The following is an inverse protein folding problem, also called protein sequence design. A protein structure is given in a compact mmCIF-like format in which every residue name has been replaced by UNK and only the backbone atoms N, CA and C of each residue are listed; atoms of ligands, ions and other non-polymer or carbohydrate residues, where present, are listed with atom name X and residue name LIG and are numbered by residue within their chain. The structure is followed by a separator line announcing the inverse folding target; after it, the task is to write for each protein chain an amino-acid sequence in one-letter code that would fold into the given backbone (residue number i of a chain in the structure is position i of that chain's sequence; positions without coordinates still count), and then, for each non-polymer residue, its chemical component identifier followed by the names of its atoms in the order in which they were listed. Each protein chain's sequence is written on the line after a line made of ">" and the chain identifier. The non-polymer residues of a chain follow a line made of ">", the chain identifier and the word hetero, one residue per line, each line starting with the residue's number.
data_IF_437686935196
#
_entry.id   IF_437686935196
#
_cell.length_a   1.000
_cell.length_b   1.000
_cell.length_c   1.000
_cell.angle_alpha   90.00
_cell.angle_beta   90.00
_cell.angle_gamma   90.00
#
_symmetry.space_group_name_H-M   'P 1'
#
loop_
_entity.id
_entity.type
_entity.pdbx_description
1 polymer ?
#
# COMPACT_ATOMS: atom_id res chain seq x y z
N UNK A 1 -22.18 2.28 20.13
CA UNK A 1 -20.59 2.04 18.41
C UNK A 1 -21.09 1.01 17.74
N UNK A 2 -21.87 1.22 16.44
CA UNK A 2 -22.41 0.20 15.54
C UNK A 2 -20.99 -0.99 14.74
N UNK A 3 -21.38 -2.16 15.31
CA UNK A 3 -19.85 -2.88 14.77
C UNK A 3 -19.96 -3.05 13.28
N UNK A 4 -20.54 -2.27 12.14
CA UNK A 4 -20.23 -1.98 10.76
C UNK A 4 -18.96 -1.48 11.14
N UNK A 5 -19.23 -0.46 11.59
CA UNK A 5 -17.65 0.90 11.58
C UNK A 5 -16.84 0.33 12.02
N UNK A 6 -16.64 -0.50 13.18
CA UNK A 6 -15.29 -1.09 13.77
C UNK A 6 -15.03 -2.48 12.06
N UNK A 7 -15.99 -3.16 11.91
CA UNK A 7 -15.74 -4.00 10.66
C UNK A 7 -14.89 -2.93 9.57
N UNK A 8 -15.44 -1.84 9.41
CA UNK A 8 -14.73 -0.73 8.31
C UNK A 8 -13.24 -0.90 8.45
N UNK A 9 -13.45 -0.11 9.74
CA UNK A 9 -11.95 0.47 10.42
C UNK A 9 -11.03 -1.11 10.08
N UNK A 10 -11.54 -2.36 10.41
CA UNK A 10 -10.40 -3.25 10.48
C UNK A 10 -9.99 -3.88 9.00
N UNK A 11 -11.04 -3.51 7.95
CA UNK A 11 -10.83 -4.15 6.18
C UNK A 11 -10.18 -3.22 6.02
N UNK A 12 -9.98 -1.45 6.41
CA UNK A 12 -9.40 -0.58 5.50
C UNK A 12 -8.07 -0.57 6.37
N UNK A 13 -7.44 -1.36 7.91
CA UNK A 13 -6.16 -1.65 8.49
C UNK A 13 -5.45 -3.09 7.59
N UNK A 14 -6.87 -3.94 7.41
CA UNK A 14 -6.41 -5.09 6.67
C UNK A 14 -5.61 -4.85 5.26
N UNK A 15 -5.99 -3.95 4.67
CA UNK A 15 -5.77 -3.26 3.52
C UNK A 15 -4.55 -2.78 3.14
N UNK A 16 -4.19 -1.71 4.36
CA UNK A 16 -2.98 -1.21 5.17
C UNK A 16 -2.11 -2.19 4.72
N UNK A 17 -2.09 -3.08 5.75
CA UNK A 17 -1.38 -4.16 6.44
C UNK A 17 -0.46 -5.12 5.32
N UNK A 18 -1.84 -5.36 3.80
CA UNK A 18 -1.75 -5.89 3.07
C UNK A 18 -0.76 -5.57 2.19
N UNK A 19 -1.11 -3.84 2.16
CA UNK A 19 0.03 -2.91 1.02
C UNK A 19 1.39 -3.10 1.59
N UNK A 20 1.18 -2.40 2.95
CA UNK A 20 2.77 -2.85 3.91
C UNK A 20 3.52 -4.17 3.62
N UNK A 21 3.06 -5.41 3.87
CA UNK A 21 3.77 -6.87 3.36
C UNK A 21 3.93 -6.40 1.74
N UNK A 22 2.93 -6.67 1.26
CA UNK A 22 3.62 -6.42 -0.77
C UNK A 22 4.81 -5.68 -0.82
N UNK A 23 4.50 -4.69 -0.53
CA UNK A 23 5.28 -3.41 -0.92
C UNK A 23 7.12 -3.57 -0.37
N UNK A 24 6.62 -3.84 0.99
CA UNK A 24 8.20 -4.46 1.44
C UNK A 24 8.55 -5.67 1.57
N UNK A 25 7.94 -6.54 0.90
CA UNK A 25 7.66 -8.05 -0.07
C UNK A 25 8.80 -7.48 -1.13
N UNK A 26 8.53 -6.92 -2.07
CA UNK A 26 9.36 -6.53 -3.28
C UNK A 26 10.14 -5.78 -3.49
N UNK A 27 10.31 -4.47 -2.51
CA UNK A 27 11.65 -4.44 -2.21
C UNK A 27 12.88 -5.20 -1.52
N UNK A 28 12.21 -6.35 -0.68
CA UNK A 28 13.56 -7.16 -0.39
C UNK A 28 13.62 -8.17 -1.70
N UNK A 29 12.73 -9.10 -2.51
CA UNK A 29 13.57 -9.35 -3.70
C UNK A 29 13.65 -8.35 -4.74
N UNK A 30 13.70 -6.79 -5.22
CA UNK A 30 13.82 -6.47 -5.96
C UNK A 30 15.43 -6.14 -6.28
N UNK A 31 15.75 -5.64 -5.01
CA UNK A 31 17.24 -5.46 -4.31
C UNK A 31 18.10 -6.80 -4.61
N UNK A 32 17.66 -7.48 -5.14
CA UNK A 32 18.15 -8.72 -5.29
C UNK A 32 18.20 -9.53 -6.33
N UNK A 33 17.32 -9.28 -7.40
CA UNK A 33 17.03 -9.61 -8.44
C UNK A 33 18.31 -10.21 -9.21
N UNK A 34 19.16 -9.74 -9.25
CA UNK A 34 20.52 -10.16 -10.18
C UNK A 34 20.83 -11.13 -9.49
N UNK A 35 21.22 -11.51 -8.39
CA UNK A 35 21.41 -12.89 -7.97
C UNK A 35 20.02 -13.95 -7.92
N UNK A 36 19.05 -13.49 -7.28
CA UNK A 36 17.52 -14.38 -7.48
C UNK A 36 17.43 -15.32 -8.90
N UNK A 37 17.56 -14.62 -10.00
CA UNK A 37 17.09 -14.65 -11.61
C UNK A 37 18.56 -15.10 -12.28
N UNK A 38 19.43 -15.01 -11.22
CA UNK A 38 20.75 -15.71 -11.91
C UNK A 38 20.77 -16.77 -12.93
N UNK A 39 20.97 -17.18 -13.98
CA UNK A 39 20.87 -18.14 -14.48
C UNK A 39 19.71 -19.00 -15.22
N UNK A 40 18.43 -18.11 -15.16
CA UNK A 40 17.20 -18.53 -15.20
C UNK A 40 16.95 -18.05 -16.61
N UNK A 41 17.37 -17.60 -17.23
CA UNK A 41 17.47 -17.05 -18.49
C UNK A 41 16.38 -16.35 -18.90
N UNK A 42 15.57 -16.62 -19.61
CA UNK A 42 14.15 -15.43 -19.94
C UNK A 42 12.89 -16.23 -18.95
N UNK A 43 13.01 -16.54 -18.24
CA UNK A 43 12.17 -17.66 -17.06
C UNK A 43 12.09 -16.26 -16.19
N UNK A 44 13.11 -15.66 -15.35
CA UNK A 44 12.56 -14.61 -14.38
C UNK A 44 11.45 -14.53 -13.47
N UNK A 45 11.83 -16.14 -12.92
CA UNK A 45 10.21 -16.30 -12.11
C UNK A 45 10.58 -14.83 -11.09
N UNK A 46 11.91 -14.69 -9.80
CA UNK A 46 11.57 -13.58 -8.90
C UNK A 46 11.17 -12.12 -9.58
N UNK A 47 11.74 -11.77 -10.80
CA UNK A 47 10.92 -10.20 -11.70
C UNK A 47 9.47 -10.80 -11.68
N UNK A 48 9.09 -11.59 -11.88
CA UNK A 48 7.28 -12.08 -11.93
C UNK A 48 6.75 -12.03 -10.56
N UNK A 49 7.53 -12.20 -9.55
CA UNK A 49 7.01 -12.22 -8.32
C UNK A 49 6.94 -11.21 -8.00
N UNK A 50 8.02 -9.69 -7.94
CA UNK A 50 8.13 -8.76 -7.90
C UNK A 50 7.15 -8.19 -8.53
N UNK A 51 6.65 -8.58 -10.06
CA UNK A 51 5.40 -7.76 -10.38
C UNK A 51 4.34 -8.12 -10.13
N UNK A 52 3.87 -8.69 -9.42
CA UNK A 52 2.80 -9.32 -8.67
C UNK A 52 2.65 -8.89 -7.00
N UNK A 53 3.96 -8.44 -6.97
CA UNK A 53 3.74 -7.42 -5.56
C UNK A 53 3.83 -6.37 -5.50
N UNK A 54 4.13 -5.91 -6.45
CA UNK A 54 3.89 -4.31 -6.79
C UNK A 54 2.46 -3.83 -7.32
N UNK A 55 2.01 -4.70 -7.75
CA UNK A 55 0.91 -5.09 -8.37
C UNK A 55 -0.18 -5.05 -7.33
N UNK A 56 -0.10 -5.95 -6.11
CA UNK A 56 -1.47 -6.20 -5.09
C UNK A 56 -0.83 -4.80 -4.33
N UNK A 57 0.45 -4.40 -4.23
CA UNK A 57 0.77 -3.30 -3.00
C UNK A 57 -0.11 -2.44 -3.58
N UNK A 58 -0.25 -1.66 -4.85
CA UNK A 58 -1.03 -0.34 -5.77
C UNK A 58 -2.14 -1.36 -5.77
N UNK A 59 -2.74 -2.54 -5.90
CA UNK A 59 -4.55 -2.43 -5.27
C UNK A 59 -4.76 -2.57 -4.30
N UNK A 60 -4.10 -2.53 -3.11
CA UNK A 60 -4.84 -2.42 -1.83
C UNK A 60 -4.18 -0.85 -1.44
N UNK A 61 -3.64 -0.43 -1.88
CA UNK A 61 -3.20 0.95 -1.42
C UNK A 61 -4.43 1.97 -1.80
N UNK A 62 -4.73 1.24 -3.44
CA UNK A 62 -5.97 1.81 -4.09
C UNK A 62 -7.68 1.70 -3.31
N UNK A 63 -7.34 0.32 -2.72
CA UNK A 63 -8.64 0.19 -2.21
C UNK A 63 -8.95 0.74 -0.66
N UNK A 64 -8.05 1.93 -0.73
CA UNK A 64 -8.16 2.20 1.27
C UNK A 64 -8.12 3.90 0.31
N UNK A 65 -7.42 4.29 -0.38
CA UNK A 65 -6.89 5.99 -0.99
C UNK A 65 -8.24 6.29 -2.55
N UNK A 66 -8.42 5.04 -3.15
CA UNK A 66 -8.97 5.18 -4.39
C UNK A 66 -10.39 5.99 -4.93
N UNK A 67 -11.06 5.90 -5.93
CA UNK A 67 -12.04 6.64 -6.02
C UNK A 67 -12.85 5.88 -4.60
N UNK A 68 -14.07 6.52 -4.47
CA UNK A 68 -14.81 6.48 -3.45
C UNK A 68 -16.26 5.45 -3.42
N UNK A 69 -15.65 4.09 -4.18
CA UNK A 69 -16.68 3.10 -4.37
C UNK A 69 -16.47 1.84 -3.81
N UNK A 70 -16.01 1.61 -2.80
CA UNK A 70 -15.98 0.62 -1.71
C UNK A 70 -15.56 1.16 -0.52
N UNK A 71 -16.63 0.46 0.50
CA UNK A 71 -16.54 0.58 1.58
C UNK A 71 -14.63 0.22 2.89
N UNK A 72 -13.99 0.18 1.96
CA UNK A 72 -12.67 -0.01 2.44
C UNK A 72 -12.56 1.42 2.17
N UNK A 73 -12.30 2.18 1.33
CA UNK A 73 -12.25 3.80 1.32
C UNK A 73 -12.07 4.38 2.68
N UNK A 74 -10.93 5.33 2.87
CA UNK A 74 -10.54 5.44 4.51
C UNK A 74 -12.05 6.88 4.86
N UNK A 75 -12.33 7.59 4.05
CA UNK A 75 -14.19 8.36 3.88
C UNK A 75 -14.77 7.37 4.62
N UNK A 76 -15.26 6.03 4.68
CA UNK A 76 -16.29 5.58 4.92
C UNK A 76 -15.72 4.82 6.56
N UNK A 77 -14.29 4.57 7.22
CA UNK A 77 -13.84 4.35 8.27
C UNK A 77 -13.62 5.17 9.12
N UNK A 78 -13.18 6.84 8.59
CA UNK A 78 -13.19 7.87 9.08
C UNK A 78 -13.71 9.24 8.91
N UNK A 79 -14.64 9.53 10.19
CA UNK A 79 -15.68 10.50 10.22
C UNK A 79 -15.18 11.89 10.14
N UNK A 80 -14.29 12.29 10.63
CA UNK A 80 -13.35 13.53 10.12
C UNK A 80 -12.36 13.94 9.58
N UNK A 81 -12.88 13.71 7.83
CA UNK A 81 -11.89 14.11 6.69
C UNK A 81 -11.32 15.09 6.93
N UNK A 82 -11.72 16.53 7.59
CA UNK A 82 -10.64 18.01 7.37
C UNK A 82 -9.26 17.35 8.66
N UNK A 83 -9.49 16.62 9.66
CA UNK A 83 -8.33 16.53 10.41
C UNK A 83 -7.83 15.34 10.04
N UNK A 84 -8.22 14.38 9.55
CA UNK A 84 -7.26 13.03 8.98
C UNK A 84 -6.20 14.02 7.48
N UNK A 85 -7.13 14.39 6.78
CA UNK A 85 -6.50 14.83 5.76
C UNK A 85 -5.12 15.95 5.84
N UNK A 86 -5.58 17.07 7.73
CA UNK A 86 -4.77 17.52 7.71
C UNK A 86 -3.21 16.51 8.25
N UNK A 87 -3.67 15.70 8.95
CA UNK A 87 -2.56 14.68 9.78
C UNK A 87 -1.96 14.08 8.34
N UNK A 88 -2.26 14.21 7.49
CA UNK A 88 -2.05 13.32 6.36
C UNK A 88 -0.94 13.54 5.39
N UNK A 89 -1.58 15.07 5.80
CA UNK A 89 -0.38 16.20 4.55
C UNK A 89 0.47 16.47 5.43
N UNK A 90 0.65 17.04 6.66
CA UNK A 90 1.56 16.98 7.87
C UNK A 90 2.22 15.87 7.76
N UNK A 91 2.55 15.08 7.64
CA UNK A 91 2.94 13.73 8.21
C UNK A 91 3.67 13.40 6.47
N UNK A 92 3.01 13.43 5.56
CA UNK A 92 3.86 12.82 4.60
C UNK A 92 4.85 14.06 3.83
N UNK A 93 4.57 15.49 4.33
CA UNK A 93 5.19 16.25 3.42
C UNK A 93 4.78 17.46 2.06
N UNK A 94 3.32 16.92 2.19
CA UNK A 94 2.37 17.38 0.58
C UNK A 94 1.69 18.11 0.75
N UNK A 95 1.18 18.89 0.31
CA UNK A 95 -0.37 19.67 -0.25
C UNK A 95 -1.08 18.83 -1.08
N UNK A 96 -2.04 19.42 -0.38
CA UNK A 96 -3.50 18.66 -1.47
C UNK A 96 -3.14 18.54 -2.83
N UNK A 97 -2.95 19.55 -3.40
CA UNK A 97 -2.52 19.53 -4.94
C UNK A 97 -1.44 18.76 -5.40
N UNK A 98 -0.24 18.38 -4.33
CA UNK A 98 0.98 17.62 -4.75
C UNK A 98 0.31 15.78 -4.09
N UNK A 99 -0.54 15.45 -3.11
CA UNK A 99 -1.12 14.26 -3.26
C UNK A 99 -2.45 14.48 -4.18
N UNK A 100 -2.95 14.87 -4.42
CA UNK A 100 -3.94 14.75 -5.71
C UNK A 100 -3.04 14.36 -6.96
N UNK A 101 -2.04 15.14 -7.86
CA UNK A 101 -1.41 14.38 -8.55
C UNK A 101 -0.94 13.41 -8.14
N UNK A 102 -0.10 13.31 -7.09
CA UNK A 102 0.11 11.77 -6.65
C UNK A 102 -0.91 10.52 -6.50
N UNK A 103 -1.75 10.88 -6.22
CA UNK A 103 -2.91 9.80 -6.21
C UNK A 103 -3.29 9.69 -7.12
N UNK A 104 -3.20 10.55 -9.12
CA UNK A 104 -3.94 10.37 -9.87
C UNK A 104 -2.61 9.57 -10.40
N UNK A 105 -1.52 9.90 -10.27
CA UNK A 105 -0.57 8.57 -10.85
C UNK A 105 -0.70 7.33 -9.97
N UNK A 106 -1.41 7.00 -8.92
CA UNK A 106 -0.54 5.45 -8.31
C UNK A 106 -2.50 4.87 -9.05
N UNK A 107 -3.44 5.80 -9.32
CA UNK A 107 -4.83 5.41 -9.53
C UNK A 107 -4.83 4.68 -11.47
N UNK A 108 -3.90 5.71 -11.66
CA UNK A 108 -3.50 5.54 -13.46
C UNK A 108 -2.94 4.15 -13.21
N UNK A 109 -1.97 3.70 -12.63
CA UNK A 109 -0.88 2.73 -12.55
C UNK A 109 -1.86 1.69 -12.43
N UNK A 110 -2.69 1.39 -11.59
CA UNK A 110 -3.81 0.59 -10.88
C UNK A 110 -4.43 0.43 -12.03
N UNK A 111 -5.72 1.48 -12.87
CA UNK A 111 -5.90 0.80 -13.70
C UNK A 111 -6.39 0.24 -14.90
N UNK A 112 -4.87 1.55 -15.62
CA UNK A 112 -4.07 1.05 -16.47
C UNK A 112 -2.79 0.36 -17.12
N UNK A 113 -2.28 0.04 -15.64
CA UNK A 113 -0.95 -0.82 -16.01
C UNK A 113 -1.55 -2.13 -15.66
N UNK A 114 -2.06 -2.12 -14.32
CA UNK A 114 -2.89 -3.40 -13.59
C UNK A 114 -3.91 -4.16 -13.69
N UNK A 115 -4.57 -3.39 -14.34
CA UNK A 115 -6.11 -4.22 -14.54
C UNK A 115 -6.27 -4.51 -15.90
N UNK A 116 -6.36 -3.34 -16.92
CA UNK A 116 -6.29 -3.23 -18.56
C UNK A 116 -5.60 -3.80 -18.91
N UNK A 117 -4.09 -3.33 -18.86
CA UNK A 117 -2.44 -3.36 -19.82
C UNK A 117 -2.48 -2.67 -20.91
N UNK A 118 -3.16 -1.20 -20.93
CA UNK A 118 -3.70 0.20 -21.90
C UNK A 118 -1.69 -0.03 -22.10
N UNK A 119 -1.65 -0.68 -23.39
CA UNK A 119 -0.58 -0.80 -24.67
C UNK A 119 0.24 1.09 -24.68
N UNK A 120 -0.43 2.00 -24.85
CA UNK A 120 -0.29 3.35 -25.01
C UNK A 120 0.28 3.95 -23.73
N UNK A 121 -0.34 3.69 -22.35
CA UNK A 121 -0.14 4.08 -21.04
C UNK A 121 0.92 3.03 -20.80
N UNK A 122 1.62 2.10 -21.06
CA UNK A 122 2.25 1.31 -20.33
C UNK A 122 4.26 1.94 -21.18
N UNK A 123 3.70 1.72 -22.58
CA UNK A 123 5.16 2.94 -23.15
C UNK A 123 5.29 4.60 -22.51
N UNK A 124 4.07 5.08 -22.28
CA UNK A 124 4.52 6.20 -22.32
C UNK A 124 4.59 6.63 -20.37
N UNK A 125 3.55 5.82 -19.93
CA UNK A 125 3.43 5.79 -18.18
C UNK A 125 5.04 5.73 -17.55
N UNK A 126 5.44 5.92 -16.39
CA UNK A 126 6.05 5.31 -15.30
C UNK A 126 5.20 4.61 -13.85
N UNK A 127 6.11 3.35 -13.47
CA UNK A 127 5.26 3.47 -12.71
C UNK A 127 5.64 4.44 -10.94
N UNK A 128 4.48 4.38 -10.31
CA UNK A 128 5.05 5.59 -9.49
C UNK A 128 5.47 5.20 -8.63
N UNK A 129 6.70 6.11 -7.59
CA UNK A 129 6.95 5.76 -6.70
C UNK A 129 5.88 5.56 -5.26
N UNK A 130 6.70 4.62 -4.47
CA UNK A 130 5.98 4.27 -3.63
C UNK A 130 6.30 4.56 -2.09
N UNK A 131 7.20 5.27 -2.16
CA UNK A 131 7.60 6.02 -1.04
C UNK A 131 6.72 7.16 -0.07
N UNK A 132 5.99 7.71 -1.39
CA UNK A 132 4.75 8.47 -0.49
C UNK A 132 3.45 7.68 -0.03
N UNK A 133 3.68 6.39 -0.56
CA UNK A 133 2.25 5.47 -0.89
C UNK A 133 2.28 4.75 0.74
N UNK A 134 3.97 4.75 1.08
CA UNK A 134 4.34 3.94 2.22
C UNK A 134 4.38 5.21 3.37
N UNK A 135 4.69 6.41 3.07
CA UNK A 135 4.11 7.54 4.09
C UNK A 135 2.68 7.61 4.16
N UNK A 136 1.95 7.85 3.56
CA UNK A 136 0.27 8.01 3.73
C UNK A 136 -0.40 6.32 4.09
N UNK A 137 0.05 5.51 3.88
CA UNK A 137 -0.35 4.10 4.51
C UNK A 137 -0.28 4.37 6.01
N UNK A 138 1.20 4.28 6.68
CA UNK A 138 1.53 4.33 7.83
C UNK A 138 0.47 5.80 8.26
N UNK A 139 0.51 7.03 8.47
CA UNK A 139 -0.29 7.93 8.38
C UNK A 139 -1.86 7.12 9.08
N UNK A 140 -2.61 6.89 8.09
CA UNK A 140 -3.97 6.86 7.81
C UNK A 140 -3.94 5.21 8.81
N UNK A 141 -3.09 4.27 9.09
CA UNK A 141 -3.06 3.46 9.95
C UNK A 141 -2.65 3.62 10.97
N UNK A 142 -1.77 4.51 11.43
CA UNK A 142 -1.74 5.32 12.90
C UNK A 142 -3.02 6.09 13.35
N UNK A 143 -3.64 6.92 12.25
CA UNK A 143 -5.08 7.38 12.31
C UNK A 143 -6.08 6.71 12.93
N UNK A 144 -5.98 5.40 12.36
CA UNK A 144 -6.84 4.54 12.26
C UNK A 144 -6.80 3.87 14.08
N UNK A 145 -6.06 3.78 13.65
CA UNK A 145 -5.18 2.98 15.35
C UNK A 145 -5.65 3.90 16.94
N UNK A 146 -5.42 5.05 16.41
CA UNK A 146 -5.66 5.82 17.52
C UNK A 146 -6.93 6.06 18.24
N UNK A 147 -8.36 5.68 16.71
CA UNK A 147 -9.51 6.22 17.03
C UNK A 147 -10.27 4.89 16.79
N UNK A 148 -9.46 3.71 16.73
CA UNK A 148 -10.23 2.14 17.96
C UNK A 148 -10.50 2.27 18.49
N UNK A 149 -12.34 2.15 18.88
CA UNK A 149 -12.67 1.83 19.83
C UNK A 149 -11.68 0.84 21.53
N UNK A 150 -11.76 1.64 22.17
CA UNK A 150 -11.48 0.62 23.50
C UNK A 150 -12.06 -0.67 23.53
N UNK A 151 -11.41 -1.42 23.76
CA UNK A 151 -11.77 -2.71 24.05
C UNK A 151 -11.88 -3.55 22.76
N UNK A 152 -11.70 -3.41 21.62
CA UNK A 152 -11.46 -4.31 20.39
C UNK A 152 -10.41 -4.80 20.64
N UNK A 153 -10.27 -5.58 20.42
CA UNK A 153 -8.85 -6.76 19.90
C UNK A 153 -8.65 -7.00 18.77
N UNK A 154 -8.08 -5.86 18.44
CA UNK A 154 -6.98 -5.53 16.75
C UNK A 154 -6.30 -6.57 17.01
N UNK A 155 -5.94 -7.62 16.20
CA UNK A 155 -4.69 -8.33 16.08
C UNK A 155 -3.88 -8.52 15.06
N UNK A 156 -3.70 -6.91 14.15
CA UNK A 156 -3.14 -6.52 13.23
C UNK A 156 -1.99 -6.12 13.76
N UNK A 157 -0.85 -5.40 12.89
CA UNK A 157 -0.05 -4.58 13.19
C UNK A 157 0.01 -3.15 14.10
N UNK A 158 0.76 -3.36 15.04
CA UNK A 158 0.75 -2.00 15.78
C UNK A 158 1.55 -0.78 15.57
N UNK A 159 2.29 -1.14 14.34
CA UNK A 159 3.22 -0.18 14.05
C UNK A 159 3.34 -0.62 12.10
N UNK A 160 2.46 0.26 11.17
CA UNK A 160 2.52 -0.24 9.79
C UNK A 160 4.03 -0.58 9.48
N UNK A 161 4.96 0.69 9.86
CA UNK A 161 6.51 1.13 8.89
C UNK A 161 7.00 -0.42 9.44
N UNK A 162 7.11 -0.72 11.39
CA UNK A 162 7.73 -1.62 11.45
C UNK A 162 7.27 -3.05 11.23
N UNK A 163 6.44 -3.23 11.01
CA UNK A 163 5.64 -4.63 10.46
C UNK A 163 5.88 -4.54 8.97
N UNK A 164 6.10 -3.52 8.06
CA UNK A 164 6.24 -3.87 6.81
C UNK A 164 8.24 -4.31 6.49
N UNK A 165 8.99 -3.40 7.51
CA UNK A 165 10.44 -3.62 7.36
C UNK A 165 10.76 -4.94 8.26
N UNK A 166 10.06 -5.55 9.47
CA UNK A 166 10.08 -7.05 9.51
C UNK A 166 9.25 -8.46 8.59
N UNK A 167 8.36 -7.56 7.72
CA UNK A 167 8.06 -8.56 7.01
C UNK A 167 9.42 -8.59 5.72
N UNK A 168 9.77 -7.09 5.07
CA UNK A 168 10.86 -7.55 4.51
C UNK A 168 12.61 -8.45 4.67
N UNK A 169 12.57 -8.48 6.04
CA UNK A 169 13.56 -8.98 6.75
C UNK A 169 13.11 -10.22 6.80
N UNK A 170 12.11 -10.87 6.91
CA UNK A 170 11.87 -12.02 6.96
C UNK A 170 12.11 -12.87 5.54
N UNK A 171 11.61 -12.08 4.33
CA UNK A 171 11.78 -12.57 3.19
C UNK A 171 13.33 -12.66 2.67
N UNK A 172 14.51 -11.47 3.10
CA UNK A 172 15.56 -11.56 2.79
C UNK A 172 16.27 -13.02 3.72
N UNK A 173 15.64 -13.29 5.04
CA UNK A 173 16.49 -14.23 5.55
C UNK A 173 16.44 -15.60 4.99
N UNK A 174 15.58 -15.58 4.38
CA UNK A 174 14.97 -16.97 3.63
C UNK A 174 15.11 -17.48 2.19
N UNK A 175 16.26 -16.42 1.84
CA UNK A 175 16.46 -16.25 0.52
C UNK A 175 18.57 -16.34 0.21
N UNK A 176 19.01 -15.83 1.43
CA UNK A 176 20.13 -15.54 1.67
C UNK A 176 21.29 -16.67 2.41
N UNK A 177 19.97 -17.60 3.00
CA UNK A 177 20.81 -19.19 3.59
C UNK A 177 20.47 -19.50 2.72
#
# INVERSE_FOLDING_TARGET
>A
MDASYIRSIENTMMCLATFSRSINSFYALSDNLQYLDYGTGNLVPYQNICNALISDAAINWCKVFGSNNESTHWKYSIDDHEDFRSILFDEIGLTNAEFTAYWKKMTDFRSNIIAHFNYDFFLEGSTPEFDTAIAAACSAHKYLRKHLPAGVNYTGPTDLKVYGQDVGRAVLNKIIL
#
